data_IF_823439146638
#
_entry.id   IF_823439146638
#
_cell.length_a   1.000
_cell.length_b   1.000
_cell.length_c   1.000
_cell.angle_alpha   90.00
_cell.angle_beta   90.00
_cell.angle_gamma   90.00
#
_symmetry.space_group_name_H-M   'P 1'
#
loop_
_entity.id
_entity.type
_entity.pdbx_description
1 polymer ?
#
# COMPACT_ATOMS: atom_id res chain seq x y z
N UNK A 1 -0.15 6.97 4.54
CA UNK A 1 -1.45 6.69 4.23
C UNK A 1 -1.89 5.55 4.52
N UNK A 2 -3.17 5.29 4.63
CA UNK A 2 -3.87 3.75 4.40
C UNK A 2 -3.21 3.06 3.48
N UNK A 3 -3.58 1.50 3.89
CA UNK A 3 -3.17 1.01 2.66
C UNK A 3 -4.42 0.07 3.29
N UNK A 4 -4.91 -0.92 2.32
CA UNK A 4 -5.96 -2.15 2.54
C UNK A 4 -5.42 -3.15 2.08
N UNK A 5 -3.94 -3.42 0.88
CA UNK A 5 -3.60 -4.37 0.15
C UNK A 5 -2.26 -4.21 0.11
N UNK A 6 -1.45 -5.22 1.04
CA UNK A 6 0.68 -4.34 0.70
C UNK A 6 0.87 -4.85 -0.92
N UNK A 7 0.37 -6.05 -1.03
CA UNK A 7 1.15 -6.21 -2.31
C UNK A 7 0.67 -5.69 -3.40
N UNK A 8 -0.31 -4.75 -3.77
CA UNK A 8 -1.53 -4.16 -3.87
C UNK A 8 -0.22 -3.51 -5.29
N UNK A 9 0.55 -2.08 -4.48
CA UNK A 9 1.38 -1.15 -5.14
C UNK A 9 2.23 -2.44 -5.65
N UNK A 10 3.28 -3.63 -5.43
CA UNK A 10 4.19 -3.86 -6.23
C UNK A 10 3.15 -4.54 -7.64
N UNK A 11 2.74 -5.49 -7.26
CA UNK A 11 1.84 -6.12 -8.48
C UNK A 11 0.84 -5.11 -9.52
N UNK A 12 0.75 -4.11 -9.46
CA UNK A 12 0.53 -3.14 -10.09
C UNK A 12 1.25 -2.17 -11.26
N UNK A 13 2.98 -3.13 -10.86
CA UNK A 13 3.56 -3.05 -12.11
C UNK A 13 4.11 -4.19 -12.88
N UNK A 14 3.52 -4.94 -12.52
CA UNK A 14 3.51 -6.42 -13.36
C UNK A 14 2.47 -6.69 -14.98
N UNK A 15 2.84 -7.26 -15.69
CA UNK A 15 1.91 -7.47 -16.29
C UNK A 15 0.55 -8.43 -16.71
N UNK A 16 0.27 -8.39 -15.34
CA UNK A 16 -0.66 -9.62 -14.38
C UNK A 16 -1.96 -9.04 -13.94
N UNK A 17 -2.95 -9.64 -13.98
CA UNK A 17 -4.09 -9.07 -13.00
C UNK A 17 -3.55 -9.09 -12.06
N UNK A 18 -4.10 -8.58 -11.06
CA UNK A 18 -3.22 -8.71 -9.29
C UNK A 18 -3.44 -9.88 -9.22
N UNK A 19 -4.69 -10.43 -8.82
CA UNK A 19 -4.93 -11.78 -8.24
C UNK A 19 -4.32 -12.87 -8.96
N UNK A 20 -4.21 -12.73 -10.01
CA UNK A 20 -2.99 -13.70 -10.60
C UNK A 20 -1.66 -13.36 -10.21
N UNK A 21 -1.45 -12.68 -10.30
CA UNK A 21 0.34 -12.28 -9.92
C UNK A 21 0.40 -12.70 -7.98
N UNK A 22 -0.52 -12.59 -7.08
CA UNK A 22 -0.77 -13.05 -6.17
C UNK A 22 -0.46 -14.86 -5.72
N UNK A 23 -1.62 -15.08 -6.90
CA UNK A 23 -1.52 -16.70 -6.82
C UNK A 23 -0.10 -17.55 -7.29
N UNK A 24 0.53 -16.91 -8.56
CA UNK A 24 1.20 -17.07 -9.11
C UNK A 24 2.80 -17.22 -8.25
N UNK A 25 3.06 -15.83 -7.49
CA UNK A 25 3.81 -15.65 -6.06
C UNK A 25 4.06 -16.75 -5.70
N UNK A 26 3.02 -17.15 -5.11
CA UNK A 26 2.58 -18.30 -3.93
C UNK A 26 2.90 -19.73 -4.51
N UNK A 27 3.48 -19.86 -5.97
CA UNK A 27 4.03 -21.45 -6.71
C UNK A 27 5.15 -21.92 -6.02
N UNK A 28 5.09 -23.19 -5.89
CA UNK A 28 6.49 -24.00 -5.32
C UNK A 28 7.78 -23.11 -6.29
N UNK A 29 7.23 -23.19 -8.14
CA UNK A 29 8.40 -23.23 -8.68
C UNK A 29 7.38 -22.01 -9.76
N UNK A 30 8.23 -21.01 -10.42
CA UNK A 30 7.36 -20.31 -11.34
C UNK A 30 8.64 -19.14 -12.49
N UNK A 31 8.77 -20.11 -13.09
CA UNK A 31 10.42 -18.82 -13.57
C UNK A 31 9.72 -18.10 -14.61
N UNK A 32 8.55 -18.43 -14.86
CA UNK A 32 8.16 -17.42 -15.71
C UNK A 32 7.60 -15.76 -15.24
N UNK A 33 6.60 -16.20 -13.85
CA UNK A 33 6.90 -15.06 -12.78
C UNK A 33 8.19 -14.29 -12.38
N UNK A 34 8.85 -15.28 -11.95
CA UNK A 34 10.46 -14.98 -11.32
C UNK A 34 11.12 -13.76 -12.79
N UNK A 35 10.82 -14.48 -13.88
CA UNK A 35 11.15 -13.66 -15.37
C UNK A 35 10.17 -12.18 -15.13
N UNK A 36 9.36 -12.27 -14.86
CA UNK A 36 8.15 -11.34 -15.34
C UNK A 36 8.67 -9.96 -13.92
N UNK A 37 9.21 -10.61 -12.59
CA UNK A 37 9.62 -9.96 -11.89
C UNK A 37 10.93 -8.95 -12.07
N UNK A 38 11.76 -10.15 -12.42
CA UNK A 38 13.07 -8.91 -12.61
C UNK A 38 13.36 -7.98 -14.10
N UNK A 39 12.41 -8.28 -14.78
CA UNK A 39 12.07 -7.19 -16.13
C UNK A 39 11.44 -6.56 -15.17
N UNK A 40 10.81 -6.26 -14.46
CA UNK A 40 9.81 -5.00 -13.66
C UNK A 40 11.28 -4.64 -13.04
N UNK A 41 11.58 -5.43 -12.17
CA UNK A 41 12.70 -4.45 -11.14
C UNK A 41 13.64 -3.66 -11.93
N UNK A 42 14.21 -4.60 -13.29
CA UNK A 42 15.58 -3.78 -14.04
C UNK A 42 14.63 -2.49 -14.69
N UNK A 43 13.82 -2.21 -14.94
CA UNK A 43 13.42 -0.98 -15.47
C UNK A 43 12.58 0.45 -14.26
N UNK A 44 12.91 -0.52 -12.94
CA UNK A 44 12.52 0.88 -12.07
C UNK A 44 13.09 0.62 -10.57
N UNK A 45 13.80 1.83 -10.09
CA UNK A 45 14.72 1.35 -9.44
C UNK A 45 13.82 1.77 -7.85
N UNK A 46 13.03 1.99 -8.49
CA UNK A 46 11.71 1.87 -6.85
C UNK A 46 11.56 0.71 -6.79
N UNK A 47 10.91 0.20 -7.58
CA UNK A 47 10.88 -1.33 -7.79
C UNK A 47 12.06 -2.68 -7.00
N UNK A 48 13.24 -2.23 -7.62
CA UNK A 48 14.66 -2.70 -7.10
C UNK A 48 14.83 -2.46 -5.84
N UNK A 49 14.30 -1.49 -5.08
CA UNK A 49 15.28 -1.14 -4.13
C UNK A 49 13.32 -1.63 -2.93
N UNK A 50 12.36 -1.80 -3.78
CA UNK A 50 11.47 -2.50 -2.73
C UNK A 50 11.28 -3.64 -2.88
N UNK A 51 12.06 -4.54 -3.67
CA UNK A 51 12.07 -5.99 -3.56
C UNK A 51 13.48 -6.15 -2.68
N UNK A 52 14.46 -5.51 -3.18
CA UNK A 52 16.00 -5.95 -2.35
C UNK A 52 15.61 -5.57 -0.63
N UNK A 53 15.25 -4.72 -0.03
CA UNK A 53 14.33 -4.07 1.22
C UNK A 53 13.80 -5.09 1.49
N UNK A 54 12.37 -5.66 0.79
CA UNK A 54 11.56 -6.00 1.13
C UNK A 54 12.10 -7.38 1.66
N UNK A 55 13.08 -8.32 0.59
CA UNK A 55 13.56 -9.85 0.86
C UNK A 55 14.18 -9.84 1.99
N UNK A 56 15.22 -8.51 2.56
CA UNK A 56 15.88 -8.51 3.66
C UNK A 56 14.51 -8.36 4.89
N UNK A 57 14.38 -7.41 4.79
CA UNK A 57 13.04 -7.21 6.21
C UNK A 57 12.44 -8.22 6.80
N UNK A 58 11.66 -8.72 5.35
CA UNK A 58 10.60 -10.03 5.18
C UNK A 58 11.62 -11.11 5.62
N UNK A 59 13.12 -11.48 5.75
CA UNK A 59 13.97 -12.42 5.63
C UNK A 59 13.00 -13.70 4.49
N UNK A 60 12.73 -13.12 3.07
CA UNK A 60 12.55 -14.11 1.72
C UNK A 60 13.79 -14.51 0.84
N UNK A 61 13.77 -15.68 0.43
CA UNK A 61 14.24 -15.93 -0.28
C UNK A 61 14.98 -15.94 -1.45
N UNK A 62 13.64 -15.12 -2.36
CA UNK A 62 13.62 -14.91 -3.79
C UNK A 62 12.34 -13.78 -3.36
N UNK A 63 12.28 -13.34 -4.81
CA UNK A 63 11.34 -12.01 -5.34
C UNK A 63 9.78 -12.74 -4.94
N UNK A 64 9.13 -13.41 -5.44
CA UNK A 64 7.97 -14.41 -5.13
C UNK A 64 7.57 -14.77 -4.29
N UNK A 65 8.67 -15.26 -2.98
CA UNK A 65 8.35 -15.49 -1.94
C UNK A 65 8.16 -14.08 -1.27
N UNK A 66 8.69 -12.91 -1.33
CA UNK A 66 8.53 -11.37 -0.61
C UNK A 66 7.00 -10.90 -1.05
N UNK A 67 6.55 -11.66 -2.65
CA UNK A 67 5.27 -10.95 -2.77
C UNK A 67 4.20 -11.89 -1.94
N UNK A 68 4.61 -13.22 -1.79
CA UNK A 68 3.44 -14.21 -1.16
C UNK A 68 3.63 -13.71 0.24
N UNK A 69 4.51 -13.06 0.77
CA UNK A 69 4.75 -12.80 2.26
C UNK A 69 4.28 -12.01 2.41
N UNK A 70 4.01 -10.60 1.80
CA UNK A 70 3.21 -8.95 1.51
C UNK A 70 2.18 -9.41 1.20
N UNK A 71 1.35 -10.18 0.25
CA UNK A 71 -0.09 -10.81 0.08
C UNK A 71 -0.74 -11.06 1.07
N UNK A 72 0.09 -11.76 2.49
CA UNK A 72 -0.63 -11.71 3.69
C UNK A 72 -0.98 -10.56 4.72
N UNK A 73 -0.69 -9.46 4.41
CA UNK A 73 -0.68 -8.03 4.68
C UNK A 73 -1.71 -7.44 3.97
N UNK A 74 -3.06 -8.00 4.34
CA UNK A 74 -4.48 -7.44 3.51
C UNK A 74 -5.73 -7.42 4.30
N UNK A 75 -6.50 -6.81 4.01
CA UNK A 75 -7.63 -6.42 4.76
C UNK A 75 -8.66 -7.24 3.73
N UNK A 76 -8.44 -8.38 3.05
CA UNK A 76 -9.49 -8.52 2.07
C UNK A 76 -10.57 -9.36 3.04
N UNK A 77 -9.88 -10.18 3.86
CA UNK A 77 -10.18 -11.22 4.95
C UNK A 77 -11.52 -10.45 5.63
N UNK A 78 -11.37 -9.16 5.23
CA UNK A 78 -12.69 -8.68 6.07
C UNK A 78 -12.37 -8.04 7.57
N UNK A 79 -11.18 -8.53 8.12
CA UNK A 79 -10.41 -8.01 9.15
C UNK A 79 -10.09 -6.58 8.82
N UNK A 80 -10.56 -5.73 8.58
CA UNK A 80 -10.71 -4.19 8.94
C UNK A 80 -12.08 -3.80 9.59
N UNK A 81 -12.98 -4.61 9.11
CA UNK A 81 -14.23 -4.42 9.97
C UNK A 81 -14.32 -4.76 11.77
N UNK A 82 -12.93 -5.34 12.00
CA UNK A 82 -12.98 -6.04 13.52
C UNK A 82 -11.98 -4.58 14.30
N UNK A 83 -11.70 -3.85 13.50
CA UNK A 83 -11.35 -2.54 14.44
C UNK A 83 -12.69 -1.97 14.61
N UNK A 84 -12.40 -1.61 16.32
CA UNK A 84 -13.20 -1.13 17.08
C UNK A 84 -13.12 0.50 18.03
N UNK A 85 -11.50 0.78 17.04
CA UNK A 85 -11.46 2.16 17.94
C UNK A 85 -11.60 3.44 16.68
N UNK A 86 -11.87 4.75 17.21
CA UNK A 86 -11.51 5.56 16.06
C UNK A 86 -10.98 5.52 15.29
N UNK A 87 -10.40 5.58 13.72
CA UNK A 87 -9.22 5.75 12.55
C UNK A 87 -9.46 6.89 12.18
N UNK A 88 -7.99 7.01 12.05
CA UNK A 88 -7.93 8.37 11.07
C UNK A 88 -6.83 7.74 9.80
N UNK A 89 -7.71 7.88 8.69
CA UNK A 89 -7.22 7.31 7.53
C UNK A 89 -6.35 8.56 6.66
N UNK A 90 -5.16 8.47 6.61
CA UNK A 90 -5.17 10.00 5.19
C UNK A 90 -4.49 9.11 4.13
N UNK A 91 -5.17 10.23 3.38
CA UNK A 91 -4.66 10.24 1.61
C UNK A 91 -3.58 10.86 1.14
N UNK A 92 -3.03 10.13 0.21
CA UNK A 92 -2.10 12.00 -0.64
C UNK A 92 -2.64 11.41 -1.90
N UNK A 93 -3.07 12.03 -2.87
CA UNK A 93 -3.83 12.35 -4.07
C UNK A 93 -3.13 11.84 -5.24
N UNK A 94 -1.67 12.27 -5.00
CA UNK A 94 -0.52 11.60 -5.98
C UNK A 94 0.36 10.49 -5.10
N UNK A 95 -0.02 9.44 -4.71
CA UNK A 95 0.92 8.73 -4.13
C UNK A 95 1.08 7.38 -4.98
N UNK A 96 2.52 7.41 -5.03
CA UNK A 96 2.83 6.58 -6.31
C UNK A 96 3.18 5.11 -6.06
N UNK A 97 2.31 4.59 -5.09
CA UNK A 97 2.26 3.28 -4.05
C UNK A 97 0.66 3.31 -4.41
N UNK A 98 -0.25 3.45 -3.70
CA UNK A 98 -1.24 3.06 -2.91
C UNK A 98 -2.85 3.77 -3.74
N UNK A 99 -2.24 4.61 -4.97
CA UNK A 99 -3.15 5.41 -5.60
C UNK A 99 -3.29 5.15 -7.10
N UNK A 100 -2.49 3.51 -7.52
CA UNK A 100 -2.87 3.55 -8.77
C UNK A 100 -3.71 2.64 -9.33
N UNK A 101 -4.75 2.21 -8.31
CA UNK A 101 -5.94 1.79 -9.44
C UNK A 101 -7.21 2.52 -9.12
N UNK A 102 -8.25 2.28 -10.11
CA UNK A 102 -9.53 2.87 -9.71
C UNK A 102 -9.87 3.50 -8.62
N UNK A 103 -10.29 2.73 -7.52
CA UNK A 103 -10.37 3.01 -6.20
C UNK A 103 -8.26 2.99 -5.32
N UNK A 104 -8.22 4.13 -4.56
CA UNK A 104 -6.73 4.14 -3.96
C UNK A 104 -6.99 3.45 -2.48
N UNK A 105 -5.75 2.52 -1.81
CA UNK A 105 -5.71 1.85 -0.90
C UNK A 105 -6.46 2.83 0.57
N UNK A 106 -6.37 3.88 0.37
CA UNK A 106 -6.61 4.47 1.49
C UNK A 106 -8.09 4.17 1.63
N UNK A 107 -8.71 4.65 0.27
CA UNK A 107 -10.25 4.23 0.41
C UNK A 107 -10.91 3.17 0.35
N UNK A 108 -10.57 2.01 0.40
CA UNK A 108 -10.61 1.02 0.65
C UNK A 108 -10.58 0.77 1.56
N UNK A 109 -9.32 1.24 2.53
CA UNK A 109 -9.63 0.97 4.01
C UNK A 109 -10.72 1.62 4.37
N UNK A 110 -10.80 2.73 4.23
CA UNK A 110 -11.75 3.51 4.73
C UNK A 110 -12.88 3.16 4.56
N UNK A 111 -13.83 2.63 3.09
CA UNK A 111 -15.00 1.66 3.23
C UNK A 111 -14.93 0.68 4.06
N UNK A 112 -14.16 -0.19 4.13
CA UNK A 112 -14.24 -1.17 5.00
C UNK A 112 -14.27 -1.40 6.53
N UNK A 113 -13.85 -0.11 7.25
CA UNK A 113 -13.84 0.08 8.31
C UNK A 113 -15.42 0.13 8.74
N UNK A 114 -15.42 -0.15 10.48
CA UNK A 114 -16.73 0.13 11.03
C UNK A 114 -16.87 0.62 12.03
N UNK A 115 -15.81 1.09 12.86
CA UNK A 115 -16.07 1.80 13.97
C UNK A 115 -15.96 3.88 13.41
N UNK A 116 -15.95 4.67 14.18
CA UNK A 116 -15.94 5.85 13.73
C UNK A 116 -14.49 5.91 12.94
N UNK A 117 -14.76 7.04 11.74
CA UNK A 117 -13.42 6.92 10.87
C UNK A 117 -13.80 8.46 10.22
N UNK A 118 -12.53 9.02 9.78
CA UNK A 118 -12.19 9.99 9.34
C UNK A 118 -11.31 9.87 8.08
N UNK A 119 -11.45 10.61 7.03
CA UNK A 119 -10.89 10.27 5.89
C UNK A 119 -9.76 12.06 5.81
N UNK A 120 -8.70 12.39 5.85
CA UNK A 120 -8.42 13.50 5.28
C UNK A 120 -7.47 13.04 3.94
N UNK A 121 -7.88 13.41 3.15
CA UNK A 121 -7.00 14.17 1.70
C UNK A 121 -6.32 15.18 1.67
N UNK A 122 -4.97 14.63 1.55
CA UNK A 122 -3.87 16.09 1.23
C UNK A 122 -3.65 15.59 -0.48
N UNK A 123 -3.96 17.50 -0.81
CA UNK A 123 -4.15 17.89 -2.41
C UNK A 123 -2.52 18.19 -2.93
N UNK A 124 -2.35 18.24 -4.27
CA UNK A 124 -1.14 19.26 -4.93
C UNK A 124 -1.42 20.01 -4.81
N UNK A 125 -2.61 21.04 -4.37
CA UNK A 125 -2.77 22.59 -4.19
C UNK A 125 -2.39 23.05 -2.19
N UNK A 126 -2.34 21.98 -2.00
CA UNK A 126 -2.17 22.08 -0.26
C UNK A 126 -0.54 21.27 -0.16
N UNK A 127 -0.23 21.01 -1.06
CA UNK A 127 1.50 20.40 -1.91
C UNK A 127 1.53 19.25 -0.77
N UNK A 128 0.31 18.51 -0.20
CA UNK A 128 0.63 17.54 0.46
C UNK A 128 0.53 16.18 0.11
N UNK A 129 0.07 16.02 -1.35
CA UNK A 129 -0.41 15.07 -2.01
C UNK A 129 0.33 13.74 -2.43
N UNK A 130 2.01 14.35 -2.15
CA UNK A 130 2.82 13.08 -2.29
C UNK A 130 3.05 11.64 -1.29
N UNK A 131 3.44 10.75 -1.39
CA UNK A 131 3.13 9.80 -0.05
C UNK A 131 4.00 10.21 1.19
N UNK A 132 3.51 10.08 2.19
CA UNK A 132 3.65 10.57 3.15
C UNK A 132 3.40 12.55 3.61
N UNK A 133 3.36 12.86 2.20
CA UNK A 133 2.81 14.01 2.85
C UNK A 133 4.32 14.96 3.20
N UNK A 134 5.43 14.95 2.29
CA UNK A 134 6.75 15.22 2.63
C UNK A 134 6.92 16.73 2.45
N UNK A 135 5.60 17.61 1.27
CA UNK A 135 5.71 18.59 1.03
C UNK A 135 5.21 19.79 2.11
N UNK A 136 4.32 19.04 2.42
CA UNK A 136 3.07 19.65 3.04
C UNK A 136 3.09 18.99 5.19
N UNK A 137 4.26 18.60 5.19
CA UNK A 137 4.38 17.96 6.39
C UNK A 137 3.88 18.69 8.09
N UNK A 138 4.23 19.75 8.00
CA UNK A 138 3.72 20.95 8.89
C UNK A 138 1.46 20.84 8.80
N UNK A 139 1.72 20.68 7.56
CA UNK A 139 -0.06 20.88 7.81
C UNK A 139 -0.57 19.38 8.06
N UNK A 140 0.28 18.57 7.36
CA UNK A 140 0.01 17.21 7.73
C UNK A 140 -0.25 16.99 9.26
N UNK A 141 0.77 17.32 10.00
CA UNK A 141 1.01 17.08 11.48
C UNK A 141 -0.21 17.65 12.10
N UNK A 142 -0.24 19.29 11.65
CA UNK A 142 -0.91 19.88 12.50
C UNK A 142 -3.10 18.99 12.35
N UNK A 143 -3.64 18.68 10.89
CA UNK A 143 -4.76 18.09 10.86
C UNK A 143 -4.44 16.97 11.85
N UNK A 144 -3.40 16.04 11.43
CA UNK A 144 -3.51 14.63 12.46
C UNK A 144 -3.61 15.33 14.33
N UNK A 145 -2.79 16.07 14.69
CA UNK A 145 -3.11 16.42 16.08
C UNK A 145 -4.72 17.11 16.42
N UNK A 146 -5.18 17.87 15.33
CA UNK A 146 -6.13 18.35 15.61
C UNK A 146 -7.29 17.44 15.43
N UNK A 147 -7.00 16.41 14.73
CA UNK A 147 -8.25 15.18 14.89
C UNK A 147 -7.90 14.18 16.06
N UNK A 148 -6.29 14.27 16.68
CA UNK A 148 -6.88 13.71 17.90
C UNK A 148 -7.09 14.36 18.73
N UNK A 149 -6.89 15.67 19.43
CA UNK A 149 -7.41 16.56 20.09
C UNK A 149 -9.04 16.47 20.10
N UNK A 150 -9.67 16.13 19.28
CA UNK A 150 -11.27 16.37 18.77
C UNK A 150 -11.82 14.80 19.15
N UNK A 151 -10.79 13.49 19.05
CA UNK A 151 -11.40 12.16 19.35
C UNK A 151 -10.87 11.84 20.37
N UNK A 152 -9.60 12.00 20.91
CA UNK A 152 -9.27 11.55 22.40
C UNK A 152 -9.16 12.32 23.60
#
# INVERSE_FOLDING_TARGET
DGVFDAVSALTAHLPLPHEEAVRRAAAEHDEEMDRLIADARARSPILRWAFDHGRYVTRTSNDREFLAESARYSFKDGSAGKITCPVLVCEATDDLFYSTTEESDPRKLYRHLTAPKTLLSFTEEEGGDAHCHPGALRLAVARIFDWLDDTI
#
